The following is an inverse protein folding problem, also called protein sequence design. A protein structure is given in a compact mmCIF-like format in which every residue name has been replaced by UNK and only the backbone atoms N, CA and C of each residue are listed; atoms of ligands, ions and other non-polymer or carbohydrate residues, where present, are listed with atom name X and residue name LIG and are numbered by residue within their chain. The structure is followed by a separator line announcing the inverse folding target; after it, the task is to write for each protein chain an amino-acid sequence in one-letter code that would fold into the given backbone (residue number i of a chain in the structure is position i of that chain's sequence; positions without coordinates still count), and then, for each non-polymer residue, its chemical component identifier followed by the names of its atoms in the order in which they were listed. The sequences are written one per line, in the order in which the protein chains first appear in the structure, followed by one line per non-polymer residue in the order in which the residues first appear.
data_IF_801925940311
#
_entry.id   IF_801925940311
#
_cell.length_a   1.000
_cell.length_b   1.000
_cell.length_c   1.000
_cell.angle_alpha   90.00
_cell.angle_beta   90.00
_cell.angle_gamma   90.00
#
_symmetry.space_group_name_H-M   'P 1'
#
loop_
_entity.id
_entity.type
_entity.pdbx_description
1 polymer ?
#
# COMPACT_ATOMS: atom_id res chain seq x y z
N UNK A 1 27.34 -5.24 -1.04
CA UNK A 1 26.94 -4.08 -0.54
C UNK A 1 25.53 -4.49 0.25
N UNK A 2 25.49 -6.14 1.25
CA UNK A 2 24.14 -6.65 0.36
C UNK A 2 23.33 -6.85 1.71
N UNK A 3 23.74 -7.00 2.65
CA UNK A 3 23.67 -7.19 4.37
C UNK A 3 22.25 -6.24 4.32
N UNK A 4 22.59 -4.98 4.25
CA UNK A 4 21.35 -3.95 4.77
C UNK A 4 20.13 -4.56 3.73
N UNK A 5 20.47 -4.19 2.52
CA UNK A 5 19.45 -4.47 1.63
C UNK A 5 18.17 -5.83 2.02
N UNK A 6 19.23 -6.83 2.71
CA UNK A 6 18.67 -8.11 3.00
C UNK A 6 17.30 -8.30 4.32
N UNK A 7 18.05 -7.34 5.08
CA UNK A 7 17.71 -7.20 6.41
C UNK A 7 16.38 -6.64 6.25
N UNK A 8 15.94 -5.20 5.26
CA UNK A 8 15.23 -4.58 4.76
C UNK A 8 13.85 -5.77 4.23
N UNK A 9 14.25 -5.99 3.21
CA UNK A 9 13.69 -6.74 2.18
C UNK A 9 13.18 -8.10 3.90
N UNK A 10 13.71 -8.98 4.52
CA UNK A 10 12.98 -9.76 5.48
C UNK A 10 12.19 -9.18 6.58
N UNK A 11 12.71 -8.16 6.93
CA UNK A 11 11.79 -7.27 8.20
C UNK A 11 10.71 -6.77 7.17
N UNK A 12 10.76 -6.16 5.90
CA UNK A 12 9.10 -5.63 5.12
C UNK A 12 8.31 -7.07 4.94
N UNK A 13 8.72 -8.37 4.61
CA UNK A 13 8.07 -9.63 3.85
C UNK A 13 7.18 -9.83 5.19
N UNK A 14 8.22 -9.87 6.50
CA UNK A 14 7.77 -10.84 7.81
C UNK A 14 6.73 -9.30 8.24
N UNK A 15 6.60 -8.35 8.08
CA UNK A 15 5.81 -7.82 8.89
C UNK A 15 4.84 -7.66 8.23
N UNK A 16 4.55 -7.63 7.02
CA UNK A 16 3.21 -8.26 5.84
C UNK A 16 3.08 -9.46 6.38
N UNK A 17 3.44 -10.37 6.64
CA UNK A 17 3.48 -12.05 6.55
C UNK A 17 2.79 -12.14 8.22
N UNK A 18 2.68 -11.34 9.05
CA UNK A 18 2.33 -11.02 10.52
C UNK A 18 0.84 -10.47 10.39
N UNK A 19 0.60 -9.38 9.62
CA UNK A 19 -0.62 -8.61 10.09
C UNK A 19 -1.15 -8.69 8.65
N UNK A 20 -0.88 -9.92 7.61
CA UNK A 20 -2.10 -9.87 6.38
C UNK A 20 -1.61 -11.29 6.08
N UNK A 21 -1.22 -12.11 6.30
CA UNK A 21 -0.85 -13.19 5.57
C UNK A 21 -1.38 -14.39 6.34
N UNK A 22 -1.14 -14.53 8.09
CA UNK A 22 -1.94 -14.96 8.75
C UNK A 22 -1.43 -16.44 8.65
N UNK A 23 0.41 -16.21 8.49
CA UNK A 23 1.40 -17.46 8.65
C UNK A 23 1.49 -18.33 7.37
N UNK A 24 0.49 -17.48 6.27
CA UNK A 24 1.48 -17.84 5.42
C UNK A 24 2.15 -16.84 4.38
N UNK A 25 3.35 -17.80 3.83
CA UNK A 25 4.44 -16.75 3.41
C UNK A 25 4.48 -15.99 2.23
N UNK A 26 4.97 -14.46 2.60
CA UNK A 26 5.72 -14.06 1.53
C UNK A 26 7.33 -14.06 1.15
N UNK A 27 7.57 -14.38 -0.13
CA UNK A 27 8.90 -14.62 -0.36
C UNK A 27 9.82 -13.29 -0.48
N UNK A 28 10.65 -13.21 0.27
CA UNK A 28 11.77 -11.89 0.44
C UNK A 28 12.15 -11.69 -0.98
N UNK A 29 12.39 -12.50 -2.16
CA UNK A 29 12.79 -11.97 -2.99
C UNK A 29 11.90 -11.54 -3.78
N UNK A 30 11.17 -11.67 -3.54
CA UNK A 30 9.65 -10.60 -4.42
C UNK A 30 9.69 -9.10 -4.13
N UNK A 31 10.48 -8.46 -2.92
CA UNK A 31 10.16 -7.36 -2.81
C UNK A 31 11.33 -6.22 -3.42
N UNK A 32 11.08 -4.79 -3.60
CA UNK A 32 11.60 -4.03 -4.50
C UNK A 32 11.41 -2.93 -3.05
N UNK A 33 12.85 -2.37 -3.35
CA UNK A 33 12.83 -0.63 -2.18
C UNK A 33 12.73 0.11 -3.16
N UNK A 34 11.54 1.28 -2.79
CA UNK A 34 11.01 2.31 -3.43
C UNK A 34 11.46 3.20 -3.10
N UNK A 35 11.41 3.65 -2.45
CA UNK A 35 12.02 5.14 -1.45
C UNK A 35 12.68 4.90 0.23
N UNK A 36 13.13 6.07 0.55
CA UNK A 36 13.21 6.35 2.21
C UNK A 36 12.50 7.79 2.16
N UNK A 37 11.30 7.74 3.06
CA UNK A 37 10.53 8.47 3.02
C UNK A 37 10.93 9.54 4.36
N UNK A 38 11.24 10.70 4.77
CA UNK A 38 11.78 11.21 5.84
C UNK A 38 10.51 12.37 6.10
N UNK A 39 10.05 12.26 6.89
CA UNK A 39 8.86 13.49 7.23
C UNK A 39 9.66 14.42 8.09
N UNK A 40 9.74 15.87 7.92
CA UNK A 40 10.91 16.61 7.76
C UNK A 40 10.44 17.62 9.88
N UNK A 41 9.73 17.44 9.79
CA UNK A 41 9.22 17.80 11.47
C UNK A 41 9.12 16.79 12.77
N UNK A 42 9.33 15.43 12.15
CA UNK A 42 9.49 14.39 13.04
C UNK A 42 10.56 13.94 12.10
N UNK A 43 12.01 13.71 13.14
CA UNK A 43 12.83 12.46 11.92
C UNK A 43 12.19 11.28 12.40
N UNK A 44 11.68 10.72 11.26
CA UNK A 44 11.12 9.16 11.48
C UNK A 44 11.22 9.22 10.22
N UNK A 45 12.39 8.29 9.60
CA UNK A 45 12.65 7.73 8.51
C UNK A 45 11.26 6.40 8.16
N UNK A 46 10.64 6.37 6.97
CA UNK A 46 9.98 5.22 6.70
C UNK A 46 10.25 4.75 5.44
N UNK A 47 10.91 3.49 5.25
CA UNK A 47 11.19 3.06 4.05
C UNK A 47 10.11 2.72 3.70
N UNK A 48 9.75 2.75 1.38
CA UNK A 48 8.96 2.19 1.39
C UNK A 48 9.11 1.09 0.28
N UNK A 49 8.52 0.00 0.64
CA UNK A 49 9.06 -1.59 0.01
C UNK A 49 7.57 -2.24 -1.19
N UNK A 50 7.82 -1.82 -2.31
CA UNK A 50 6.84 -3.14 -2.80
C UNK A 50 6.75 -4.78 -2.84
N UNK A 51 5.89 -5.15 -2.72
CA UNK A 51 5.89 -6.72 -2.58
C UNK A 51 4.91 -7.37 -3.00
N UNK A 52 5.49 -8.10 -3.87
CA UNK A 52 4.25 -9.21 -4.93
C UNK A 52 4.10 -10.06 -3.61
N UNK A 53 2.37 -10.26 -3.56
CA UNK A 53 1.98 -11.11 -2.85
C UNK A 53 1.04 -12.39 -4.00
N UNK A 54 1.50 -13.48 -3.48
CA UNK A 54 1.29 -14.22 -4.34
C UNK A 54 -0.43 -15.12 -4.19
N UNK A 55 -0.99 -14.21 -3.65
CA UNK A 55 -2.39 -14.18 -3.59
C UNK A 55 -3.27 -13.43 -4.18
N UNK A 56 -4.82 -13.44 -4.55
CA UNK A 56 -5.65 -13.02 -4.87
C UNK A 56 -6.17 -12.01 -3.88
N UNK A 57 -6.71 -10.87 -3.93
CA UNK A 57 -7.58 -10.20 -3.09
C UNK A 57 -8.64 -10.91 -2.28
N UNK A 58 -9.36 -11.97 -2.74
CA UNK A 58 -9.92 -12.69 -2.60
C UNK A 58 -9.74 -13.56 -1.30
N UNK A 59 -8.68 -14.10 -1.83
CA UNK A 59 -7.74 -15.25 -1.32
C UNK A 59 -7.36 -14.33 0.05
N UNK A 60 -7.39 -13.19 0.41
CA UNK A 60 -6.75 -13.23 1.61
C UNK A 60 -7.98 -11.88 2.70
N UNK A 61 -9.22 -11.93 1.66
CA UNK A 61 -10.30 -11.57 2.11
C UNK A 61 -11.17 -12.37 2.68
N UNK A 62 -10.77 -14.01 2.73
CA UNK A 62 -11.23 -15.11 2.93
C UNK A 62 -10.52 -15.47 4.14
N UNK A 63 -9.19 -15.80 4.01
CA UNK A 63 -8.54 -15.59 5.19
C UNK A 63 -9.30 -14.68 6.38
N UNK A 64 -9.02 -13.41 6.61
CA UNK A 64 -9.41 -12.48 7.29
C UNK A 64 -10.95 -13.18 7.75
N UNK A 65 -11.47 -13.09 7.24
CA UNK A 65 -13.03 -14.22 7.78
C UNK A 65 -13.27 -15.00 8.31
N UNK A 66 -11.67 -16.02 8.25
CA UNK A 66 -11.76 -17.20 8.96
C UNK A 66 -11.65 -17.40 10.18
N UNK A 67 -10.58 -15.78 10.49
CA UNK A 67 -10.02 -15.77 12.11
C UNK A 67 -10.73 -15.40 12.95
N UNK A 68 -10.92 -15.74 14.47
CA UNK A 68 -12.35 -16.10 15.37
C UNK A 68 -12.41 -14.48 15.76
N UNK A 69 -14.01 -14.46 15.58
CA UNK A 69 -13.98 -12.84 16.14
C UNK A 69 -13.38 -12.18 17.39
N UNK A 70 -13.14 -12.91 18.31
CA UNK A 70 -12.30 -12.71 19.55
C UNK A 70 -10.63 -11.92 19.35
N UNK A 71 -10.17 -12.27 17.98
CA UNK A 71 -9.29 -11.99 18.03
C UNK A 71 -9.29 -10.93 16.51
N UNK A 72 -10.52 -10.56 16.22
CA UNK A 72 -10.62 -9.66 15.55
C UNK A 72 -11.39 -8.24 16.00
N UNK A 73 -11.40 -8.33 17.77
CA UNK A 73 -12.04 -7.34 18.30
C UNK A 73 -11.58 -5.73 18.54
N UNK A 74 -10.36 -5.89 18.44
CA UNK A 74 -9.57 -4.88 18.46
C UNK A 74 -9.24 -4.02 17.02
N UNK A 75 -9.54 -4.60 16.09
CA UNK A 75 -9.51 -4.34 14.78
C UNK A 75 -10.34 -3.92 13.41
N UNK A 76 -11.60 -3.59 13.66
CA UNK A 76 -12.43 -4.02 12.50
C UNK A 76 -12.20 -3.40 11.43
N UNK A 77 -11.89 -4.54 10.62
CA UNK A 77 -11.30 -3.89 8.95
C UNK A 77 -10.60 -4.02 8.70
N UNK A 78 -9.15 -4.95 9.03
CA UNK A 78 -7.77 -4.63 8.24
C UNK A 78 -7.10 -4.54 7.16
N UNK A 79 -8.19 -5.02 5.91
CA UNK A 79 -7.66 -5.24 4.60
C UNK A 79 -8.95 -4.38 3.75
N UNK A 80 -8.25 -3.78 3.09
CA UNK A 80 -9.37 -2.99 2.09
C UNK A 80 -8.39 -3.02 0.38
N UNK A 81 -8.46 -2.97 -0.51
CA UNK A 81 -7.72 -3.15 -2.05
C UNK A 81 -8.80 -2.17 -2.83
N UNK A 82 -7.00 -1.46 -3.38
CA UNK A 82 -7.27 -0.77 -4.83
C UNK A 82 -6.84 -1.20 -5.92
N UNK A 83 -7.59 -1.40 -6.81
CA UNK A 83 -7.55 -1.69 -8.09
C UNK A 83 -6.21 -1.37 -8.52
N UNK A 84 -5.08 -2.01 -8.91
CA UNK A 84 -3.83 -1.22 -9.75
C UNK A 84 -3.86 -1.26 -11.67
N UNK A 85 -4.88 0.13 -11.03
CA UNK A 85 -5.10 0.96 -12.79
C UNK A 85 -4.79 2.58 -12.17
N UNK A 86 -4.21 3.04 -13.19
CA UNK A 86 -3.34 4.23 -13.02
C UNK A 86 -4.30 5.43 -12.90
N UNK A 87 -5.66 5.33 -13.41
CA UNK A 87 -6.33 6.56 -13.31
C UNK A 87 -6.76 6.11 -11.81
N UNK A 88 -7.37 5.25 -11.67
CA UNK A 88 -8.17 4.94 -10.10
C UNK A 88 -6.47 5.34 -8.74
N UNK A 89 -5.43 5.05 -9.46
CA UNK A 89 -4.41 5.56 -8.56
C UNK A 89 -4.49 6.99 -8.38
N UNK A 90 -4.33 7.15 -9.22
CA UNK A 90 -4.33 8.97 -9.73
C UNK A 90 -5.19 9.97 -9.42
N UNK A 91 -6.45 9.12 -9.16
CA UNK A 91 -7.76 9.93 -8.44
C UNK A 91 -7.45 9.53 -6.91
N UNK A 92 -6.94 8.60 -6.32
CA UNK A 92 -7.23 8.12 -4.96
C UNK A 92 -6.24 9.00 -4.25
N UNK A 93 -4.56 9.45 -5.41
CA UNK A 93 -4.24 10.02 -4.58
C UNK A 93 -3.91 11.51 -4.64
N UNK A 94 -4.97 11.91 -5.16
CA UNK A 94 -5.24 13.74 -5.33
C UNK A 94 -6.40 13.89 -4.28
N UNK A 95 -7.26 12.52 -4.08
CA UNK A 95 -8.47 12.57 -3.22
C UNK A 95 -7.72 13.32 -1.68
N UNK A 96 -8.60 13.88 -0.75
CA UNK A 96 -8.08 13.88 0.69
C UNK A 96 -8.63 13.03 1.61
N UNK A 97 -9.85 12.91 1.23
CA UNK A 97 -10.82 11.60 1.70
C UNK A 97 -10.44 10.26 1.44
N UNK A 98 -10.66 9.58 1.94
CA UNK A 98 -10.97 7.43 1.92
C UNK A 98 -12.16 7.39 1.06
N UNK A 99 -12.49 6.78 0.55
CA UNK A 99 -13.69 6.24 -0.37
C UNK A 99 -13.45 5.84 -1.34
N UNK A 100 -12.97 4.71 -1.94
CA UNK A 100 -13.15 3.35 -2.88
C UNK A 100 -13.73 2.61 -2.90
N UNK A 101 -14.63 2.20 -3.77
CA UNK A 101 -15.78 1.55 -3.58
C UNK A 101 -15.88 0.20 -2.66
N UNK A 102 -16.99 0.00 -2.65
CA UNK A 102 -17.20 -1.33 -1.73
C UNK A 102 -17.21 -1.27 -0.31
N UNK A 103 -16.70 -0.13 0.49
CA UNK A 103 -16.38 0.50 2.03
C UNK A 103 -16.46 1.72 2.14
N UNK A 104 -17.69 2.63 2.76
CA UNK A 104 -17.07 3.68 3.37
C UNK A 104 -16.45 4.17 4.45
N UNK A 105 -14.68 3.88 4.46
CA UNK A 105 -14.19 4.30 5.66
C UNK A 105 -13.85 5.62 5.84
N UNK A 106 -14.41 6.57 7.09
CA UNK A 106 -14.68 7.93 7.08
C UNK A 106 -13.05 8.56 7.92
N UNK A 107 -12.58 8.62 6.98
CA UNK A 107 -11.02 8.58 7.14
C UNK A 107 -10.38 9.95 6.61
N UNK A 108 -8.84 10.96 6.37
CA UNK A 108 -8.58 11.32 5.63
C UNK A 108 -6.96 10.49 5.38
N UNK A 109 -6.57 10.52 4.24
CA UNK A 109 -5.14 9.97 4.20
C UNK A 109 -4.09 10.47 4.77
N UNK A 110 -3.34 9.88 5.65
CA UNK A 110 -2.06 10.02 5.98
C UNK A 110 -1.25 10.50 5.20
N UNK A 111 -1.09 11.49 5.32
CA UNK A 111 0.03 12.05 3.59
C UNK A 111 0.94 11.42 3.46
N UNK A 112 1.80 10.46 4.44
CA UNK A 112 2.61 9.69 3.62
C UNK A 112 2.13 8.36 3.24
N UNK A 113 0.86 8.02 3.12
CA UNK A 113 -0.30 7.18 2.63
C UNK A 113 -0.28 7.48 0.70
N UNK A 114 -0.49 8.90 0.28
CA UNK A 114 -0.53 9.29 -0.91
C UNK A 114 0.98 9.54 -1.32
N UNK A 115 2.26 9.68 -0.58
CA UNK A 115 3.45 9.30 -1.19
C UNK A 115 3.79 7.77 -1.46
N UNK A 116 3.20 6.96 -0.73
CA UNK A 116 3.09 5.71 -0.73
C UNK A 116 2.31 5.02 -1.90
N UNK A 117 1.26 5.43 -2.41
CA UNK A 117 0.73 5.49 -4.09
C UNK A 117 1.58 6.23 -4.94
N UNK A 118 1.92 7.28 -4.67
CA UNK A 118 2.92 7.82 -6.18
C UNK A 118 3.70 7.28 -6.57
N UNK A 119 4.96 6.98 -5.20
CA UNK A 119 5.63 5.87 -5.46
C UNK A 119 5.44 4.16 -6.05
N UNK A 120 3.94 4.04 -5.64
CA UNK A 120 3.55 2.69 -6.69
C UNK A 120 2.99 2.92 -8.41
N UNK A 121 2.88 3.84 -8.12
CA UNK A 121 2.77 4.48 -9.68
C UNK A 121 3.71 4.48 -10.83
N UNK A 122 4.89 5.44 -9.99
CA UNK A 122 6.27 5.63 -10.64
C UNK A 122 6.69 4.41 -10.89
N UNK A 123 7.31 3.24 -10.13
CA UNK A 123 7.41 1.86 -9.98
C UNK A 123 6.87 0.91 -10.98
N UNK A 124 5.58 1.04 -10.82
CA UNK A 124 4.51 0.08 -12.11
C UNK A 124 4.03 0.66 -13.43
N UNK A 125 4.20 2.10 -13.71
CA UNK A 125 4.08 2.78 -14.73
C UNK A 125 4.66 3.49 -15.30
N UNK A 126 6.15 4.22 -14.77
CA UNK A 126 6.83 4.76 -15.11
C UNK A 126 6.25 6.24 -15.15
N UNK A 127 7.36 7.73 -14.87
CA UNK A 127 7.19 8.65 -14.32
C UNK A 127 6.10 9.44 -15.88
N UNK A 128 6.47 9.25 -16.37
CA UNK A 128 5.75 10.04 -17.77
C UNK A 128 4.07 9.80 -17.39
N UNK A 129 3.77 8.62 -17.40
CA UNK A 129 2.54 8.10 -17.64
C UNK A 129 1.81 8.16 -16.65
N UNK A 130 2.57 8.97 -15.21
CA UNK A 130 1.86 9.04 -13.72
C UNK A 130 2.15 10.47 -13.83
N UNK A 131 2.91 11.08 -14.33
CA UNK A 131 2.46 12.58 -14.41
C UNK A 131 1.12 12.91 -15.13
N UNK A 132 1.05 12.33 -16.28
CA UNK A 132 0.02 12.70 -17.33
C UNK A 132 -1.30 12.17 -16.71
N UNK A 133 -1.51 11.01 -15.62
CA UNK A 133 -2.47 10.57 -15.13
C UNK A 133 -2.81 11.34 -14.12
N UNK A 134 -2.30 12.42 -13.43
CA UNK A 134 -2.58 13.35 -12.42
C UNK A 134 -3.10 14.51 -12.92
N UNK A 135 -2.12 14.73 -13.92
CA UNK A 135 -3.02 16.02 -14.73
C UNK A 135 -3.99 15.67 -15.01
N UNK A 136 -4.62 14.99 -15.81
CA UNK A 136 -5.81 14.79 -16.58
C UNK A 136 -7.48 14.26 -14.96
N UNK A 137 -6.73 14.11 -13.90
CA UNK A 137 -7.31 13.99 -12.62
C UNK A 137 -7.73 15.69 -12.11
N UNK A 138 -6.59 16.28 -11.64
CA UNK A 138 -6.63 18.02 -11.60
C UNK A 138 -7.50 18.18 -12.60
N UNK A 139 -7.22 18.40 -13.85
CA UNK A 139 -8.35 19.20 -14.84
C UNK A 139 -9.66 19.11 -14.74
N UNK A 140 -10.10 17.89 -14.30
CA UNK A 140 -11.68 17.10 -13.68
C UNK A 140 -12.46 17.68 -12.74
N UNK A 141 -11.71 18.30 -11.98
CA UNK A 141 -11.94 19.06 -10.58
C UNK A 141 -12.15 20.61 -10.97
N UNK A 142 -11.71 21.51 -12.03
CA UNK A 142 -11.68 22.85 -12.57
C UNK A 142 -13.17 22.85 -12.79
#
# INVERSE_FOLDING_TARGET
MDFGNLAFHTAATRGVSEEFLFAHGADSSDSKLLALLSEYQIVNPALVAYIAIPFTFDELLAWQRSIPKAQREFEPERISGIPVDIDVLAGVAIREEFGAGHVPIDGRWHPTSRYRLLLTKVHRFGSHDTLEALARQTQRKS
#
